data_IF_405885023743
#
_entry.id   IF_405885023743
#
_cell.length_a   1.000
_cell.length_b   1.000
_cell.length_c   1.000
_cell.angle_alpha   90.00
_cell.angle_beta   90.00
_cell.angle_gamma   90.00
#
_symmetry.space_group_name_H-M   'P 1'
#
loop_
_entity.id
_entity.type
_entity.pdbx_description
1 polymer ?
#
# COMPACT_ATOMS: atom_id res chain seq x y z
N UNK A 1 0.75 -30.49 -0.25
CA UNK A 1 0.97 -29.04 -0.48
C UNK A 1 -0.15 -27.88 -0.47
N UNK A 2 -0.20 -26.96 0.43
CA UNK A 2 -1.72 -26.18 0.74
C UNK A 2 -2.21 -25.70 -0.83
N UNK A 3 -2.83 -25.79 -1.44
CA UNK A 3 -3.47 -24.68 -2.89
C UNK A 3 -3.98 -23.80 -1.69
N UNK A 4 -2.90 -22.83 -1.85
CA UNK A 4 -3.53 -21.46 -1.36
C UNK A 4 -4.00 -20.88 -1.96
N UNK A 5 -4.41 -20.53 -3.33
CA UNK A 5 -5.19 -19.90 -4.09
C UNK A 5 -6.85 -20.73 -4.28
N UNK A 6 -6.79 -21.86 -4.08
CA UNK A 6 -8.05 -22.38 -3.60
C UNK A 6 -8.80 -22.13 -2.52
N UNK A 7 -8.30 -22.48 -1.26
CA UNK A 7 -8.25 -21.51 -0.53
C UNK A 7 -8.68 -20.28 -0.50
N UNK A 8 -8.08 -19.61 -1.10
CA UNK A 8 -8.49 -17.80 -1.09
C UNK A 8 -9.55 -18.01 -1.81
N UNK A 9 -10.49 -18.65 -2.85
CA UNK A 9 -11.50 -18.45 -3.83
C UNK A 9 -12.54 -18.72 -3.02
N UNK A 10 -12.09 -19.64 -2.03
CA UNK A 10 -13.30 -20.66 -1.14
C UNK A 10 -13.39 -19.32 -0.20
N UNK A 11 -12.77 -18.56 0.44
CA UNK A 11 -12.92 -17.65 1.33
C UNK A 11 -13.98 -16.15 0.29
N UNK A 12 -13.43 -16.35 -0.74
CA UNK A 12 -14.37 -15.16 -1.85
C UNK A 12 -15.54 -15.34 -1.56
N UNK A 13 -16.03 -17.07 -2.00
CA UNK A 13 -17.40 -17.44 -1.83
C UNK A 13 -18.30 -17.71 -0.71
N UNK A 14 -17.27 -17.54 0.44
CA UNK A 14 -18.01 -17.60 1.77
C UNK A 14 -18.55 -15.84 1.48
N UNK A 15 -17.70 -14.60 1.36
CA UNK A 15 -18.32 -13.16 1.31
C UNK A 15 -18.94 -13.30 0.77
N UNK A 16 -19.49 -13.75 -0.64
CA UNK A 16 -20.58 -13.40 -1.42
C UNK A 16 -21.64 -14.58 -1.19
N UNK A 17 -21.79 -15.47 -0.53
CA UNK A 17 -22.51 -16.36 0.25
C UNK A 17 -23.40 -15.24 1.13
N UNK A 18 -22.39 -14.76 2.29
CA UNK A 18 -22.40 -13.89 2.88
C UNK A 18 -22.82 -12.36 2.97
N UNK A 19 -23.43 -12.38 1.28
CA UNK A 19 -23.37 -10.55 1.23
C UNK A 19 -22.64 -9.80 1.86
N UNK A 20 -21.22 -10.26 2.27
CA UNK A 20 -20.24 -9.51 2.32
C UNK A 20 -19.51 -9.34 1.47
N UNK A 21 -19.24 -9.05 0.08
CA UNK A 21 -18.32 -9.45 -1.03
C UNK A 21 -18.26 -7.77 -1.23
N UNK A 22 -19.03 -6.82 -0.25
CA UNK A 22 -18.73 -5.63 -0.67
C UNK A 22 -17.68 -4.73 -0.04
N UNK A 23 -16.84 -5.75 1.18
CA UNK A 23 -16.06 -5.62 2.05
C UNK A 23 -14.59 -6.34 1.31
N UNK A 24 -14.50 -6.72 -0.09
CA UNK A 24 -13.35 -7.13 -0.82
C UNK A 24 -13.45 -6.31 -1.96
N UNK A 25 -11.70 -5.98 -1.52
CA UNK A 25 -11.49 -4.89 -2.82
C UNK A 25 -10.21 -5.56 -3.51
N UNK A 26 -9.79 -5.01 -4.55
CA UNK A 26 -8.62 -5.18 -4.73
C UNK A 26 -7.65 -4.00 -5.42
N UNK A 27 -6.38 -3.84 -4.97
CA UNK A 27 -5.41 -2.73 -4.80
C UNK A 27 -5.07 -3.10 -6.52
N UNK A 28 -5.03 -1.98 -7.25
CA UNK A 28 -4.66 -1.62 -8.54
C UNK A 28 -2.75 -2.21 -8.09
N UNK A 29 -2.08 -3.03 -9.15
CA UNK A 29 -0.27 -3.10 -9.20
C UNK A 29 -0.29 -1.70 -9.53
N UNK A 30 -0.51 -0.96 -10.13
CA UNK A 30 0.09 0.58 -10.57
C UNK A 30 -0.06 1.26 -9.44
N UNK A 31 -0.61 0.82 -8.62
CA UNK A 31 -0.82 1.58 -7.41
C UNK A 31 0.72 2.83 -7.17
N UNK A 32 0.65 4.02 -7.49
CA UNK A 32 1.76 4.95 -6.99
C UNK A 32 1.83 5.45 -5.57
N UNK A 33 2.67 5.30 -5.06
CA UNK A 33 2.92 5.76 -3.45
C UNK A 33 4.26 6.81 -3.53
N UNK A 34 4.17 7.57 -3.02
CA UNK A 34 5.31 8.62 -3.75
C UNK A 34 6.65 7.84 -2.49
N UNK A 35 7.49 8.07 -3.03
CA UNK A 35 8.77 7.54 -2.42
C UNK A 35 9.55 9.00 -1.08
N UNK A 36 10.27 8.32 -0.39
CA UNK A 36 10.92 9.55 0.53
C UNK A 36 12.12 10.48 0.70
N UNK A 37 12.13 11.60 0.82
CA UNK A 37 13.08 11.99 0.17
C UNK A 37 14.82 11.57 0.63
N UNK A 38 14.58 10.67 1.70
CA UNK A 38 15.99 10.02 1.79
C UNK A 38 15.96 8.86 0.94
N UNK A 39 14.80 8.02 0.35
CA UNK A 39 15.22 7.00 -0.75
C UNK A 39 14.35 7.37 -2.14
N UNK A 40 14.85 8.44 -2.64
CA UNK A 40 14.34 9.29 -3.79
C UNK A 40 14.70 8.31 -5.44
N UNK A 41 15.37 7.00 -5.26
CA UNK A 41 15.09 6.05 -6.35
C UNK A 41 14.25 4.62 -5.61
N UNK A 42 13.45 5.08 -4.91
CA UNK A 42 12.72 4.04 -4.52
C UNK A 42 13.20 2.86 -4.06
N UNK A 43 13.03 1.53 -3.82
CA UNK A 43 12.98 0.19 -2.39
C UNK A 43 13.75 -0.64 -3.81
N UNK A 44 14.67 -1.38 -3.42
CA UNK A 44 14.68 -2.83 -3.95
C UNK A 44 14.55 -4.02 -3.10
N UNK A 45 13.09 -4.54 -3.10
CA UNK A 45 12.51 -5.49 -2.26
C UNK A 45 12.68 -6.86 -2.98
N UNK A 46 12.28 -6.93 -4.10
CA UNK A 46 12.33 -8.36 -5.14
C UNK A 46 13.17 -9.61 -5.01
N UNK A 47 14.05 -9.35 -3.90
CA UNK A 47 14.94 -10.54 -3.61
C UNK A 47 14.38 -11.09 -2.47
N UNK A 48 13.70 -10.27 -1.64
CA UNK A 48 13.27 -10.81 -0.15
C UNK A 48 11.39 -11.72 -1.28
N UNK A 49 10.94 -11.23 -2.01
CA UNK A 49 9.51 -11.67 -2.34
C UNK A 49 9.02 -13.55 -3.03
N UNK A 50 8.92 -14.26 -1.73
CA UNK A 50 8.90 -15.44 -1.63
C UNK A 50 8.30 -16.06 -3.17
N UNK A 51 8.14 -17.42 -3.87
CA UNK A 51 8.05 -17.69 -4.75
C UNK A 51 6.31 -18.11 -4.75
N UNK A 52 6.04 -18.34 -4.01
CA UNK A 52 4.25 -18.73 -3.61
C UNK A 52 3.88 -17.42 -3.10
N UNK A 53 4.55 -16.51 -2.80
CA UNK A 53 3.72 -15.15 -2.71
C UNK A 53 3.58 -14.62 -4.21
N UNK A 54 4.70 -14.97 -4.52
CA UNK A 54 4.58 -14.47 -6.32
C UNK A 54 3.23 -14.88 -6.82
N UNK A 55 3.45 -16.11 -7.20
CA UNK A 55 1.75 -17.33 -7.51
C UNK A 55 0.48 -16.35 -7.19
N UNK A 56 0.79 -16.51 -5.77
CA UNK A 56 -0.53 -15.43 -5.35
C UNK A 56 -1.05 -14.83 -5.84
N UNK A 57 -0.24 -13.84 -6.07
CA UNK A 57 -0.40 -12.21 -6.24
C UNK A 57 -0.44 -12.39 -7.90
N UNK A 58 -0.02 -13.06 -8.90
CA UNK A 58 -0.44 -13.45 -10.51
C UNK A 58 -1.66 -13.73 -10.48
N UNK A 59 -2.22 -14.20 -9.62
CA UNK A 59 -3.77 -15.47 -9.76
C UNK A 59 -4.78 -14.26 -8.97
N UNK A 60 -4.52 -13.86 -8.16
CA UNK A 60 -5.28 -13.22 -7.27
C UNK A 60 -5.51 -11.24 -6.98
N UNK A 61 -4.06 -11.09 -8.00
CA UNK A 61 -3.97 -9.65 -6.99
C UNK A 61 -3.79 -9.52 -6.05
N UNK A 62 -3.65 -7.93 -5.76
CA UNK A 62 -3.77 -7.26 -4.33
C UNK A 62 -5.07 -7.04 -3.12
N UNK A 63 -5.36 -8.24 -2.70
CA UNK A 63 -6.63 -7.94 -2.30
C UNK A 63 -6.81 -7.24 -1.06
N UNK A 64 -7.80 -6.68 -0.50
CA UNK A 64 -7.74 -5.50 0.37
C UNK A 64 -9.16 -6.08 0.80
N UNK A 65 -9.56 -6.21 2.07
CA UNK A 65 -10.36 -6.94 3.11
C UNK A 65 -10.74 -5.82 3.97
N UNK A 66 -11.76 -5.22 4.44
CA UNK A 66 -12.31 -5.03 5.87
C UNK A 66 -13.87 -4.26 5.71
N UNK A 67 -14.33 -4.43 6.58
CA UNK A 67 -15.93 -3.65 7.09
C UNK A 67 -16.04 -2.48 7.60
N UNK A 68 -15.24 -1.74 7.98
CA UNK A 68 -15.07 -0.46 8.56
C UNK A 68 -13.77 0.06 8.58
N UNK A 69 -14.17 1.41 9.04
CA UNK A 69 -12.76 2.53 9.14
C UNK A 69 -12.38 1.96 10.11
N UNK A 70 -10.57 1.76 10.21
CA UNK A 70 -9.81 1.32 10.87
C UNK A 70 -10.02 0.01 11.44
N UNK A 71 -10.79 -0.83 10.23
CA UNK A 71 -10.77 -2.58 10.80
C UNK A 71 -9.41 -3.40 10.82
N UNK A 72 -9.00 -3.27 11.87
CA UNK A 72 -8.20 -4.01 12.37
C UNK A 72 -8.01 -5.90 12.61
N UNK A 73 -9.09 -6.01 11.91
CA UNK A 73 -9.28 -7.39 11.44
C UNK A 73 -9.14 -7.62 9.84
N UNK A 74 -9.68 -6.64 9.58
CA UNK A 74 -9.02 -6.78 7.80
C UNK A 74 -7.77 -6.95 7.74
N UNK A 75 -7.43 -6.87 6.81
CA UNK A 75 -5.90 -6.84 5.99
C UNK A 75 -5.81 -6.30 4.44
N UNK A 76 -4.72 -5.64 3.92
CA UNK A 76 -4.63 -5.09 2.73
C UNK A 76 -3.12 -5.45 2.48
N UNK A 77 -3.72 -6.55 1.47
CA UNK A 77 -2.09 -7.16 0.42
C UNK A 77 -1.54 -5.61 -0.74
N UNK A 78 -0.19 -5.35 -0.51
CA UNK A 78 0.20 -4.01 -0.93
C UNK A 78 0.96 -4.29 -2.29
N UNK A 79 0.40 -3.71 -3.46
CA UNK A 79 1.17 -4.00 -4.41
C UNK A 79 2.34 -3.08 -4.57
N UNK A 80 3.24 -3.20 -5.77
CA UNK A 80 5.05 -3.26 -5.09
C UNK A 80 5.38 -2.19 -5.21
N UNK A 81 4.54 -0.66 -5.46
CA UNK A 81 5.27 0.17 -5.30
C UNK A 81 5.22 1.16 -3.76
N UNK A 82 3.75 0.85 -3.17
CA UNK A 82 3.56 0.95 -2.14
C UNK A 82 4.07 0.15 -0.58
N UNK A 83 4.74 -1.13 -1.02
CA UNK A 83 5.11 -2.09 -0.40
C UNK A 83 6.42 -1.31 -0.07
N UNK A 84 7.30 -1.24 -1.54
CA UNK A 84 8.43 -0.73 -1.39
C UNK A 84 8.83 0.49 -0.72
N UNK A 85 7.68 1.66 -0.69
CA UNK A 85 8.10 2.83 0.20
C UNK A 85 7.72 2.59 1.69
N UNK A 86 6.33 1.59 2.17
CA UNK A 86 6.61 1.19 3.34
C UNK A 86 8.05 0.39 3.70
N UNK A 87 8.56 -0.39 3.15
CA UNK A 87 9.88 -1.11 3.28
C UNK A 87 10.92 -0.25 3.60
N UNK A 88 11.01 0.60 2.84
CA UNK A 88 12.34 1.52 3.27
C UNK A 88 12.24 2.09 4.97
N UNK A 89 10.68 2.51 5.25
CA UNK A 89 10.82 2.85 6.64
C UNK A 89 10.91 1.73 8.15
N UNK A 90 10.79 0.09 7.56
CA UNK A 90 11.42 -0.75 8.09
C UNK A 90 13.49 -1.25 8.41
N UNK A 91 13.56 -0.92 9.33
CA UNK A 91 14.80 -1.62 10.13
C UNK A 91 14.89 -3.45 9.84
N UNK A 92 15.69 -3.84 10.36
CA UNK A 92 15.71 -5.63 10.70
C UNK A 92 15.10 -5.46 12.06
N UNK A 93 15.01 -6.60 12.59
CA UNK A 93 14.87 -6.23 14.24
C UNK A 93 16.09 -6.81 15.33
N UNK A 94 17.46 -5.73 14.90
CA UNK A 94 18.58 -5.43 15.81
C UNK A 94 18.49 -4.34 15.26
N UNK A 95 17.64 -3.40 15.09
CA UNK A 95 17.22 -2.31 14.33
C UNK A 95 18.61 -1.26 13.43
N UNK A 96 18.89 -2.01 12.71
CA UNK A 96 19.42 -1.56 11.19
C UNK A 96 18.57 -1.35 10.20
N UNK A 97 18.99 -0.01 9.85
CA UNK A 97 18.25 0.68 8.72
C UNK A 97 18.33 0.13 7.54
N UNK A 98 17.78 0.47 6.63
CA UNK A 98 17.98 -0.11 5.23
C UNK A 98 19.05 1.43 4.21
N UNK A 99 20.08 1.31 3.76
CA UNK A 99 21.15 2.03 3.78
C UNK A 99 20.50 3.20 2.20
N UNK A 100 20.34 4.76 2.58
CA UNK A 100 20.27 5.27 1.17
C UNK A 100 21.22 4.61 -0.19
N UNK A 101 21.16 4.36 -1.27
CA UNK A 101 21.66 4.48 -2.10
C UNK A 101 21.61 5.59 -3.51
N UNK A 102 22.43 6.15 -3.85
CA UNK A 102 22.81 7.38 -4.97
C UNK A 102 22.37 7.02 -6.24
N UNK A 103 22.86 5.87 -6.78
CA UNK A 103 22.68 4.98 -8.28
C UNK A 103 21.28 4.61 -8.26
N UNK A 104 21.02 3.85 -7.38
CA UNK A 104 20.14 2.20 -7.42
C UNK A 104 19.29 2.61 -6.42
N UNK A 105 17.90 1.89 -6.45
CA UNK A 105 17.10 1.98 -5.19
C UNK A 105 17.52 1.12 -3.49
N UNK A 106 16.92 1.80 -2.77
CA UNK A 106 17.26 1.16 -1.35
C UNK A 106 17.62 -0.41 -0.93
N UNK A 107 18.54 -1.14 -1.08
CA UNK A 107 18.28 -2.29 -0.57
C UNK A 107 17.55 -2.50 0.72
N UNK A 108 16.42 -3.23 0.77
CA UNK A 108 15.65 -3.45 2.00
C UNK A 108 15.44 -4.34 2.84
N UNK A 109 15.93 -4.77 4.13
CA UNK A 109 16.29 -5.78 5.20
C UNK A 109 14.68 -6.65 5.01
N UNK A 110 13.48 -5.98 4.64
CA UNK A 110 12.54 -6.67 4.54
C UNK A 110 11.55 -5.75 3.59
N UNK A 111 10.45 -7.18 3.30
CA UNK A 111 9.34 -5.75 2.26
C UNK A 111 7.98 -6.58 3.08
N UNK A 112 7.44 -5.23 3.05
CA UNK A 112 6.09 -4.97 4.07
C UNK A 112 5.00 -5.37 3.13
N UNK A 113 4.68 -6.28 3.35
CA UNK A 113 3.79 -6.87 1.90
C UNK A 113 2.10 -6.75 2.57
N UNK A 114 1.53 -7.05 3.52
CA UNK A 114 0.17 -6.63 4.19
C UNK A 114 0.14 -5.71 4.61
N UNK A 115 -0.83 -5.32 5.55
CA UNK A 115 -1.12 -4.58 6.39
C UNK A 115 -2.47 -4.38 6.87
N UNK A 116 -2.87 -4.11 8.46
CA UNK A 116 -3.96 -3.86 8.92
C UNK A 116 -3.96 -2.91 9.10
N UNK A 117 -3.02 -2.05 9.91
CA UNK A 117 -3.38 -0.49 10.25
C UNK A 117 -1.90 -0.41 9.32
N UNK A 118 -1.93 0.64 8.24
CA UNK A 118 -0.53 1.18 7.62
C UNK A 118 -0.48 2.72 8.05
N UNK A 119 -1.21 3.37 9.10
CA UNK A 119 -0.83 4.59 9.61
C UNK A 119 0.20 4.14 10.98
N UNK A 120 0.50 3.15 11.25
CA UNK A 120 1.39 2.72 12.10
C UNK A 120 2.48 1.66 11.53
N UNK A 121 2.64 1.36 10.26
CA UNK A 121 3.61 0.44 9.64
C UNK A 121 2.87 -0.71 10.69
N UNK A 122 1.53 -0.91 10.75
CA UNK A 122 1.27 -2.79 11.49
C UNK A 122 0.81 -3.61 10.53
N UNK A 123 1.37 -4.90 10.56
CA UNK A 123 1.22 -5.47 9.36
C UNK A 123 2.12 -7.10 9.86
N UNK A 124 2.52 -7.16 7.83
CA UNK A 124 3.41 -8.11 7.95
C UNK A 124 4.39 -7.94 6.68
N UNK A 125 5.41 -8.69 7.05
CA UNK A 125 6.92 -8.20 6.17
C UNK A 125 7.35 -10.01 5.69
N UNK A 126 8.13 -9.60 4.48
CA UNK A 126 8.78 -10.77 4.28
C UNK A 126 10.49 -10.52 4.86
N UNK A 127 11.15 -11.40 5.34
CA UNK A 127 12.53 -10.91 5.65
C UNK A 127 13.62 -12.34 6.27
N UNK A 128 14.64 -11.81 6.14
CA UNK A 128 15.40 -13.13 6.50
C UNK A 128 14.95 -14.38 7.90
N UNK A 129 15.21 -15.64 7.47
CA UNK A 129 15.01 -16.14 8.72
C UNK A 129 15.56 -16.39 9.66
N UNK A 130 15.50 -16.56 10.66
CA UNK A 130 16.35 -16.91 11.68
C UNK A 130 17.76 -18.00 11.90
N UNK A 131 17.08 -18.39 11.16
CA UNK A 131 18.04 -20.05 10.93
C UNK A 131 18.51 -19.46 9.44
N UNK A 132 18.43 -18.70 8.59
CA UNK A 132 19.07 -18.53 7.53
C UNK A 132 17.93 -19.40 6.25
N UNK A 133 18.17 -19.11 5.18
CA UNK A 133 17.09 -19.60 4.00
C UNK A 133 16.30 -18.98 3.30
N UNK A 134 15.18 -19.35 2.63
CA UNK A 134 14.32 -18.05 1.79
C UNK A 134 13.79 -17.05 3.10
N UNK A 135 12.94 -16.12 2.25
CA UNK A 135 12.31 -15.24 3.23
C UNK A 135 11.41 -15.89 3.60
N UNK A 136 10.71 -15.33 4.96
CA UNK A 136 10.04 -15.47 6.12
C UNK A 136 9.35 -14.63 6.39
N UNK A 137 7.68 -14.83 6.69
CA UNK A 137 6.76 -13.77 6.96
C UNK A 137 7.19 -13.46 8.56
N UNK A 138 7.29 -11.69 8.43
CA UNK A 138 7.47 -11.55 10.02
C UNK A 138 6.45 -10.78 10.63
N UNK A 139 5.75 -10.72 11.45
CA UNK A 139 4.79 -10.13 12.35
C UNK A 139 5.78 -8.62 12.52
N UNK A 140 4.93 -7.50 12.16
CA UNK A 140 5.78 -6.11 12.11
C UNK A 140 4.37 -5.33 13.01
N UNK A 141 5.43 -5.07 14.11
CA UNK A 141 4.30 -3.82 15.03
C UNK A 141 5.35 -2.87 15.34
N UNK A 142 4.34 -1.28 15.58
CA UNK A 142 5.13 -0.02 15.74
C UNK A 142 5.93 -0.22 14.89
N UNK A 143 6.30 -0.74 13.00
CA UNK A 143 7.42 -0.09 12.37
C UNK A 143 8.19 -1.25 12.01
N UNK A 144 8.16 -2.09 13.40
CA UNK A 144 9.30 -3.23 13.70
C UNK A 144 9.12 -4.01 13.10
N UNK A 145 9.95 -5.15 12.87
CA UNK A 145 9.94 -6.63 12.21
C UNK A 145 9.77 -7.38 14.08
N UNK A 146 9.17 -8.14 14.92
CA UNK A 146 8.44 -8.53 15.94
C UNK A 146 8.95 -10.20 16.29
N UNK A 147 8.05 -10.53 15.15
CA UNK A 147 8.22 -11.69 15.36
C UNK A 147 8.00 -13.03 13.64
N UNK A 148 9.13 -13.73 14.07
CA UNK A 148 9.27 -14.84 12.71
C UNK A 148 7.97 -15.85 13.03
N UNK A 149 7.11 -15.73 11.86
CA UNK A 149 5.30 -16.53 11.70
C UNK A 149 5.46 -17.64 10.91
N UNK A 150 6.64 -18.03 10.26
CA UNK A 150 7.01 -19.21 8.85
C UNK A 150 6.83 -18.66 7.44
N UNK A 151 6.54 -19.57 6.56
CA UNK A 151 6.53 -19.33 5.44
C UNK A 151 5.20 -18.40 4.82
N UNK A 152 5.16 -17.91 3.70
CA UNK A 152 3.95 -17.22 3.56
C UNK A 152 2.58 -18.12 3.51
N UNK A 153 2.89 -19.49 2.53
CA UNK A 153 1.59 -20.26 2.81
C UNK A 153 1.25 -20.87 3.89
N UNK A 154 2.55 -21.03 4.70
CA UNK A 154 1.42 -21.22 6.17
C UNK A 154 0.99 -20.13 6.75
N UNK A 155 1.29 -18.76 6.84
CA UNK A 155 0.98 -17.64 7.25
C UNK A 155 -0.86 -17.38 6.35
N UNK A 156 -0.66 -17.53 5.23
CA UNK A 156 -2.18 -17.49 4.95
C UNK A 156 -2.86 -18.40 4.55
N UNK A 157 -2.65 -19.47 5.28
CA UNK A 157 -3.44 -20.79 5.34
C UNK A 157 -4.02 -20.39 6.76
N UNK A 158 -3.43 -19.88 8.06
CA UNK A 158 -3.91 -19.52 8.90
C UNK A 158 -5.06 -17.96 9.07
N UNK A 159 -4.47 -17.56 8.18
CA UNK A 159 -4.81 -15.49 7.88
C UNK A 159 -5.85 -15.94 7.16
N UNK A 160 -6.38 -16.51 6.31
CA UNK A 160 -8.18 -17.25 5.77
C UNK A 160 -8.70 -17.85 6.59
N UNK A 161 -7.70 -18.52 7.76
CA UNK A 161 -8.69 -19.51 8.60
C UNK A 161 -9.40 -18.39 9.54
N UNK A 162 -8.61 -17.30 9.87
CA UNK A 162 -8.70 -16.34 11.03
C UNK A 162 -9.74 -15.37 10.19
N UNK A 163 -9.64 -14.99 8.67
CA UNK A 163 -10.84 -13.98 8.40
C UNK A 163 -11.66 -14.62 8.06
N UNK A 164 -11.88 -15.95 7.51
CA UNK A 164 -13.03 -16.88 7.84
C UNK A 164 -14.29 -16.96 8.75
N UNK A 165 -13.19 -17.47 10.10
CA UNK A 165 -13.99 -16.79 11.68
C UNK A 165 -14.86 -16.03 11.56
N UNK A 166 -13.84 -14.60 11.54
CA UNK A 166 -14.17 -13.12 11.38
C UNK A 166 -15.37 -13.11 11.07
N UNK A 167 -15.46 -13.33 9.32
CA UNK A 167 -16.85 -13.19 8.60
C UNK A 167 -18.05 -13.83 8.93
N UNK A 168 -17.42 -15.43 9.39
CA UNK A 168 -18.63 -16.20 9.56
C UNK A 168 -19.65 -15.92 11.11
N UNK A 169 -18.62 -14.94 12.12
CA UNK A 169 -19.06 -14.15 13.17
C UNK A 169 -20.35 -12.95 13.22
N UNK A 170 -20.79 -12.68 12.15
CA UNK A 170 -21.39 -12.10 11.94
C UNK A 170 -22.65 -11.85 11.84
N UNK A 171 -23.74 -11.74 12.66
CA UNK A 171 -24.76 -11.69 12.06
C UNK A 171 -25.04 -10.90 11.83
N UNK A 172 -27.14 -11.46 10.77
CA UNK A 172 -27.68 -11.01 9.50
C UNK A 172 -27.92 -9.18 9.98
N UNK A 173 -28.13 -8.48 11.36
CA UNK A 173 -28.21 -7.75 11.55
C UNK A 173 -27.11 -6.23 11.53
N UNK A 174 -26.01 -7.21 12.02
CA UNK A 174 -24.75 -6.62 11.71
C UNK A 174 -23.84 -6.48 10.59
N UNK A 175 -24.45 -7.37 9.37
CA UNK A 175 -24.00 -7.08 8.41
C UNK A 175 -24.61 -5.80 7.37
N UNK A 176 -26.22 -5.83 7.88
CA UNK A 176 -26.63 -5.03 7.49
C UNK A 176 -26.28 -3.22 7.69
N UNK A 177 -26.10 -3.75 9.65
CA UNK A 177 -25.70 -1.98 9.61
C UNK A 177 -23.91 -1.69 9.36
N UNK A 178 -23.33 -2.84 8.69
CA UNK A 178 -21.67 -2.64 8.71
C UNK A 178 -21.68 -1.96 6.89
N UNK A 179 -22.71 -2.36 6.62
CA UNK A 179 -22.98 -1.97 5.13
C UNK A 179 -23.52 -0.40 5.01
N UNK A 180 -24.62 -0.37 5.59
CA UNK A 180 -25.44 0.98 6.13
C UNK A 180 -24.17 2.18 6.59
N UNK A 181 -23.12 1.87 7.49
CA UNK A 181 -22.60 2.86 8.26
C UNK A 181 -21.38 3.14 7.26
N UNK A 182 -21.17 1.98 6.47
CA UNK A 182 -19.42 2.40 4.89
C UNK A 182 -20.17 3.08 4.04
N UNK A 183 -21.70 3.47 3.60
CA UNK A 183 -22.08 4.29 2.92
C UNK A 183 -21.74 3.42 1.14
N UNK A 184 -21.00 2.53 1.15
CA UNK A 184 -20.72 1.66 0.10
C UNK A 184 -19.74 1.49 -0.52
N UNK A 185 -19.00 2.49 0.03
CA UNK A 185 -17.03 2.59 -0.97
C UNK A 185 -16.43 3.40 0.18
N UNK A 186 -16.31 3.26 0.90
CA UNK A 186 -14.15 3.57 2.04
C UNK A 186 -13.54 2.64 2.16
N UNK A 187 -12.29 2.64 1.89
CA UNK A 187 -11.45 2.05 1.87
C UNK A 187 -11.00 1.60 3.47
N UNK A 188 -10.84 0.70 4.35
CA UNK A 188 -10.99 0.30 5.25
C UNK A 188 -9.48 0.59 6.08
N UNK A 189 -8.66 0.97 4.93
CA UNK A 189 -7.22 1.16 5.41
C UNK A 189 -6.81 2.25 5.06
N UNK A 190 -7.01 3.06 4.63
CA UNK A 190 -7.13 4.48 4.34
C UNK A 190 -5.63 5.16 3.46
N UNK A 191 -4.77 3.79 3.50
CA UNK A 191 -3.31 4.09 2.93
C UNK A 191 -3.93 3.42 1.26
N UNK A 192 -5.10 3.45 0.89
CA UNK A 192 -5.56 3.13 -0.52
C UNK A 192 -6.50 3.89 -0.99
N UNK A 193 -7.39 4.68 -0.28
CA UNK A 193 -8.30 5.24 -0.21
C UNK A 193 -8.05 6.68 -1.50
N UNK A 194 -7.05 7.39 -1.35
CA UNK A 194 -6.39 8.29 -2.04
C UNK A 194 -6.10 7.50 -3.86
N UNK A 195 -5.94 6.32 -4.09
CA UNK A 195 -5.59 5.66 -4.87
C UNK A 195 -6.92 4.29 -5.50
N UNK A 196 -7.69 3.93 -5.06
CA UNK A 196 -8.96 3.04 -4.72
C UNK A 196 -9.97 4.26 -6.00
N UNK A 197 -10.51 5.27 -5.84
CA UNK A 197 -11.14 6.15 -6.17
C UNK A 197 -11.54 5.85 -7.88
N UNK A 198 -12.55 4.90 -7.95
CA UNK A 198 -12.83 4.51 -9.13
C UNK A 198 -11.90 3.32 -10.22
N UNK A 199 -11.17 2.59 -8.73
CA UNK A 199 -10.10 1.39 -9.64
C UNK A 199 -10.48 0.57 -10.50
N UNK A 200 -11.71 0.11 -11.06
CA UNK A 200 -12.64 -0.59 -11.57
C UNK A 200 -12.68 -0.61 -13.27
N UNK A 201 -12.58 0.86 -13.29
CA UNK A 201 -12.78 1.52 -14.45
C UNK A 201 -11.29 2.38 -15.05
N UNK A 202 -10.61 2.51 -14.55
CA UNK A 202 -9.13 3.18 -14.60
C UNK A 202 -8.19 2.79 -15.45
N UNK A 203 -8.37 3.34 -16.75
CA UNK A 203 -7.11 3.33 -17.46
C UNK A 203 -5.87 2.67 -16.65
N UNK A 204 -4.96 2.03 -17.45
CA UNK A 204 -3.97 1.49 -17.30
C UNK A 204 -2.84 2.77 -16.95
N UNK A 205 -2.05 3.01 -16.08
CA UNK A 205 -0.82 4.40 -16.43
C UNK A 205 0.17 4.45 -17.37
N UNK A 206 0.39 5.56 -18.50
CA UNK A 206 1.08 5.35 -19.01
C UNK A 206 2.67 5.54 -19.32
N UNK A 207 3.14 5.52 -20.03
CA UNK A 207 5.08 5.23 -19.93
C UNK A 207 5.15 6.61 -19.47
N UNK A 208 4.52 7.58 -19.51
CA UNK A 208 4.91 9.07 -19.42
C UNK A 208 4.27 8.97 -17.74
N UNK A 209 3.56 8.34 -17.29
CA UNK A 209 2.62 8.60 -15.87
C UNK A 209 3.95 7.67 -15.40
N UNK A 210 4.45 6.73 -15.56
CA UNK A 210 5.37 5.53 -14.91
C UNK A 210 6.77 6.15 -15.18
N UNK A 211 7.13 7.30 -15.99
CA UNK A 211 8.35 8.06 -15.38
C UNK A 211 8.46 9.01 -14.63
N UNK A 212 6.83 9.61 -13.80
CA UNK A 212 7.40 10.60 -12.82
C UNK A 212 6.77 9.96 -11.57
N UNK A 213 7.39 10.07 -10.05
CA UNK A 213 7.52 9.69 -9.01
C UNK A 213 7.08 11.17 -7.74
N UNK A 214 6.13 10.98 -7.05
CA UNK A 214 6.16 11.94 -6.27
C UNK A 214 7.49 11.90 -4.91
N UNK A 215 7.90 12.91 -4.61
CA UNK A 215 8.63 12.40 -3.55
C UNK A 215 8.51 13.08 -2.12
N UNK A 216 8.33 12.41 -1.26
CA UNK A 216 7.34 13.15 0.33
C UNK A 216 8.85 13.12 1.16
N UNK A 217 8.90 14.90 2.08
CA UNK A 217 9.71 15.03 3.00
C UNK A 217 8.85 15.50 4.63
N UNK A 218 9.06 14.66 5.74
CA UNK A 218 8.23 15.19 7.00
C UNK A 218 9.31 15.88 7.53
N UNK A 219 10.59 15.89 7.05
CA UNK A 219 11.19 17.05 8.15
C UNK A 219 11.60 18.63 7.81
N UNK A 220 11.77 18.63 8.61
CA UNK A 220 11.24 20.29 8.91
C UNK A 220 9.80 21.09 8.85
N UNK A 221 9.07 20.30 7.80
CA UNK A 221 7.69 20.73 7.57
C UNK A 221 6.73 19.64 7.14
N UNK A 222 6.19 19.13 7.95
CA UNK A 222 5.05 18.35 7.35
C UNK A 222 4.36 18.32 6.17
N UNK A 223 4.42 17.34 5.41
CA UNK A 223 3.56 17.10 3.92
C UNK A 223 4.40 17.75 3.06
N UNK A 224 5.54 17.82 2.79
CA UNK A 224 6.30 18.77 1.46
C UNK A 224 6.83 17.78 0.47
N UNK A 225 5.69 18.22 -0.52
CA UNK A 225 6.56 17.23 -1.88
C UNK A 225 7.01 17.94 -3.04
N UNK A 226 7.62 17.04 -3.78
CA UNK A 226 8.40 17.27 -4.67
C UNK A 226 8.51 16.56 -6.34
N UNK A 227 8.67 16.48 -7.11
CA UNK A 227 8.29 15.33 -8.49
C UNK A 227 9.92 15.17 -8.88
N UNK A 228 10.28 13.93 -9.06
CA UNK A 228 11.26 13.63 -9.94
C UNK A 228 10.82 12.69 -11.23
N UNK A 229 11.36 13.08 -12.17
CA UNK A 229 11.18 11.44 -13.05
C UNK A 229 12.28 10.27 -12.81
N UNK A 230 11.60 9.32 -14.03
CA UNK A 230 12.52 8.22 -13.92
C UNK A 230 14.06 7.95 -13.81
N UNK A 231 14.58 8.92 -14.30
CA UNK A 231 15.87 9.32 -14.03
C UNK A 231 16.39 9.88 -13.05
N UNK A 232 15.28 10.08 -12.00
CA UNK A 232 15.66 11.05 -10.74
C UNK A 232 16.08 12.34 -10.57
N UNK A 233 15.47 13.17 -11.47
CA UNK A 233 15.90 14.46 -11.62
C UNK A 233 14.57 14.95 -11.62
N UNK A 234 14.75 16.41 -10.75
CA UNK A 234 13.02 17.34 -10.40
C UNK A 234 12.71 17.96 -11.15
N UNK A 235 11.81 17.78 -11.68
CA UNK A 235 10.84 18.34 -12.25
C UNK A 235 10.00 19.27 -11.51
N UNK A 236 9.88 18.78 -10.13
CA UNK A 236 9.12 20.00 -9.63
C UNK A 236 10.21 19.77 -7.82
N UNK A 237 10.99 20.85 -7.65
CA UNK A 237 11.73 20.68 -6.34
C UNK A 237 11.03 20.09 -5.41
N UNK A 238 11.78 19.64 -4.42
CA UNK A 238 11.32 19.55 -3.13
C UNK A 238 11.18 20.53 -2.29
N UNK A 239 9.55 21.21 -1.70
CA UNK A 239 9.28 21.96 -1.26
C UNK A 239 8.15 22.28 -0.19
N UNK A 240 7.68 23.43 -0.08
CA UNK A 240 6.95 23.34 1.09
C UNK A 240 5.26 24.40 -0.27
N UNK A 241 5.10 23.68 -1.10
CA UNK A 241 4.43 24.29 -2.13
C UNK A 241 3.30 22.95 -2.12
N UNK A 242 3.02 22.39 -2.18
CA UNK A 242 1.70 20.93 -2.15
C UNK A 242 1.41 20.42 -0.60
N UNK A 243 0.51 19.97 -0.38
CA UNK A 243 -0.23 19.78 1.00
C UNK A 243 -0.44 17.94 0.69
N UNK A 244 -0.91 17.92 0.18
CA UNK A 244 -1.71 16.51 -0.37
C UNK A 244 -1.54 16.07 -2.23
N UNK A 245 -0.98 15.09 -2.72
CA UNK A 245 -0.79 15.40 -4.30
C UNK A 245 -1.74 13.95 -4.40
N UNK A 246 -2.09 13.76 -5.66
CA UNK A 246 -2.19 12.02 -6.34
C UNK A 246 -1.74 12.12 -7.10
N UNK A 247 -1.56 10.61 -8.25
CA UNK A 247 -0.52 10.21 -8.98
C UNK A 247 -0.60 11.29 -9.98
N UNK A 248 0.59 11.03 -10.96
CA UNK A 248 0.23 11.71 -12.08
C UNK A 248 -0.15 10.49 -12.90
N UNK A 249 -1.69 11.08 -13.77
CA UNK A 249 -1.84 10.28 -14.72
C UNK A 249 -2.25 11.20 -16.00
N UNK A 250 -2.33 10.36 -17.49
CA UNK A 250 -2.44 11.34 -18.50
C UNK A 250 -2.22 12.62 -18.75
N UNK A 251 -0.97 12.21 -18.03
CA UNK A 251 0.24 13.76 -18.17
C UNK A 251 -0.30 15.17 -17.45
N UNK A 252 -1.38 14.80 -16.32
CA UNK A 252 -1.38 15.37 -15.35
C UNK A 252 -1.38 14.67 -13.72
N UNK A 253 -1.66 15.86 -12.87
CA UNK A 253 -1.46 15.10 -11.41
C UNK A 253 -2.88 16.34 -10.43
N UNK A 254 -3.62 16.14 -9.71
CA UNK A 254 -4.18 16.57 -9.37
C UNK A 254 -3.23 17.61 -7.61
N UNK A 255 -3.25 18.19 -7.31
CA UNK A 255 -2.63 18.62 -5.80
C UNK A 255 -3.25 19.96 -4.91
N UNK A 256 -3.16 19.54 -3.89
CA UNK A 256 -3.82 20.64 -3.19
C UNK A 256 -2.63 21.82 -2.15
N UNK A 257 -2.60 22.70 -2.91
CA UNK A 257 -1.67 23.69 -2.42
C UNK A 257 -1.29 23.84 -1.13
N UNK A 258 -0.19 24.26 -0.45
CA UNK A 258 0.28 24.75 0.50
C UNK A 258 0.06 26.12 1.10
N UNK A 259 -0.70 26.81 0.04
CA UNK A 259 -0.96 28.29 1.25
C UNK A 259 -1.65 28.18 2.66
N UNK A 260 -1.17 29.01 3.32
CA UNK A 260 -0.94 29.37 4.81
C UNK A 260 -2.37 29.45 5.64
N UNK A 261 -3.28 29.27 4.70
CA UNK A 261 -4.74 29.25 4.63
C UNK A 261 -5.65 27.78 4.80
N UNK A 262 -4.87 27.28 3.86
CA UNK A 262 -5.34 26.14 3.23
C UNK A 262 -5.23 24.79 4.66
N UNK A 263 -6.46 23.71 4.54
CA UNK A 263 -6.31 22.58 5.38
C UNK A 263 -5.83 21.56 4.48
N UNK A 264 -6.00 19.92 5.01
CA UNK A 264 -5.80 18.80 4.02
C UNK A 264 -7.48 19.17 3.38
N UNK A 265 -8.35 19.88 3.98
CA UNK A 265 -9.74 20.13 2.91
C UNK A 265 -9.16 21.56 2.01
N UNK A 266 -8.84 21.70 0.80
CA UNK A 266 -8.82 22.41 -0.18
C UNK A 266 -9.23 22.36 -1.57
N UNK A 267 -9.46 23.28 -2.01
CA UNK A 267 -9.35 22.48 -3.92
C UNK A 267 -8.64 21.85 -4.89
N UNK A 268 -8.85 20.62 -4.70
CA UNK A 268 -8.05 19.96 -5.52
C UNK A 268 -7.67 21.14 -7.10
N UNK A 269 -6.47 21.30 -7.48
CA UNK A 269 -6.19 21.30 -8.64
C UNK A 269 -5.27 20.55 -9.38
N UNK A 270 -5.61 21.19 -10.95
CA UNK A 270 -4.87 19.82 -11.74
C UNK A 270 -3.54 20.88 -12.12
N UNK A 271 -2.42 20.06 -12.08
CA UNK A 271 -0.84 20.67 -12.24
C UNK A 271 -0.41 19.79 -13.76
N UNK A 272 0.06 19.92 -14.77
CA UNK A 272 1.33 19.62 -15.59
C UNK A 272 2.10 18.59 -14.69
N UNK A 273 3.19 18.11 -15.51
CA UNK A 273 4.46 17.65 -14.97
C UNK A 273 5.73 18.53 -14.76
N UNK A 274 5.34 20.13 -15.20
CA UNK A 274 6.50 21.15 -15.09
C UNK A 274 5.93 22.08 -13.82
N UNK A 275 4.89 21.63 -13.18
CA UNK A 275 3.88 22.08 -11.98
C UNK A 275 3.12 23.41 -12.53
N UNK A 276 2.63 23.85 -13.40
CA UNK A 276 1.92 24.49 -14.03
C UNK A 276 0.63 24.24 -14.19
N UNK A 277 -0.27 24.88 -13.80
CA UNK A 277 -1.77 24.40 -13.82
C UNK A 277 -2.34 24.20 -14.91
N UNK A 278 -3.27 23.15 -15.49
CA UNK A 278 -3.99 23.30 -16.67
C UNK A 278 -5.11 23.92 -16.21
N UNK A 279 -5.30 25.19 -17.81
CA UNK A 279 -6.07 25.97 -17.54
C UNK A 279 -7.51 25.37 -17.86
N UNK A 280 -8.22 26.50 -16.97
CA UNK A 280 -9.77 26.16 -17.02
C UNK A 280 -10.72 26.65 -17.91
#
# INVERSE_FOLDING_TARGET
MIDIIGRWRAFEKTLRDRELAWGLHFAPEQLRYARSAEHPRGAGVDHLLPADYRAFVSEVGYPVIGFGYYDRDGISFLPPEAMARLSVDLPDPEDAWPEPADDRPTLCRHAFFAGYDLSGIEGYSFGPAAGGGEPVVWLVERGMPQEEIGTFTEWLDREISRLHAYVTAFETDEIAALREKNGGEGDPHRLLDYSLGGSYDQAPYTAQDLDLAWVESQEGSPYSYGLIDGTGAWRIPLGKRFRSVLPFRDGAAEVILNAQTTSYAGPWITIRPDGSPTGH
#
